data_IF_546107098752
#
_entry.id   IF_546107098752
#
_cell.length_a   1.000
_cell.length_b   1.000
_cell.length_c   1.000
_cell.angle_alpha   90.00
_cell.angle_beta   90.00
_cell.angle_gamma   90.00
#
_symmetry.space_group_name_H-M   'P 1'
#
loop_
_entity.id
_entity.type
_entity.pdbx_description
1 polymer ?
#
# COMPACT_ATOMS: atom_id res chain seq x y z
N UNK A 1 -3.71 17.76 31.44
CA UNK A 1 -2.88 18.37 29.69
C UNK A 1 -2.82 20.01 30.39
N UNK A 2 -1.27 20.16 30.17
CA UNK A 2 -0.68 21.19 30.33
C UNK A 2 -0.47 22.08 28.71
N UNK A 3 -0.11 23.23 28.60
CA UNK A 3 0.01 23.83 27.41
C UNK A 3 1.28 23.22 26.59
N UNK A 4 2.08 23.47 27.48
CA UNK A 4 3.42 22.45 26.63
C UNK A 4 3.05 20.78 26.02
N UNK A 5 2.37 20.20 27.00
CA UNK A 5 1.68 18.59 26.39
C UNK A 5 0.35 18.90 25.73
N UNK A 6 -0.23 20.22 25.24
CA UNK A 6 -0.46 20.30 24.28
C UNK A 6 -0.15 20.66 22.70
N UNK A 7 0.79 21.35 22.88
CA UNK A 7 1.39 21.91 22.07
C UNK A 7 2.08 20.58 20.76
N UNK A 8 3.09 19.89 22.60
CA UNK A 8 3.55 18.87 21.63
C UNK A 8 2.40 17.76 21.06
N UNK A 9 1.99 17.42 21.49
CA UNK A 9 0.98 16.50 20.97
C UNK A 9 0.53 17.10 19.76
N UNK A 10 0.11 18.24 19.47
CA UNK A 10 -0.46 19.03 18.13
C UNK A 10 0.72 18.85 17.20
N UNK A 11 2.20 18.88 17.08
CA UNK A 11 3.36 18.85 16.94
C UNK A 11 3.12 17.54 15.97
N UNK A 12 3.36 16.35 17.18
CA UNK A 12 3.48 15.05 16.75
C UNK A 12 2.01 14.69 16.00
N UNK A 13 1.04 15.06 15.54
CA UNK A 13 -0.15 15.04 14.77
C UNK A 13 0.13 15.89 13.21
N UNK A 14 0.82 16.88 13.62
CA UNK A 14 0.73 17.34 11.69
C UNK A 14 2.30 16.77 11.49
N UNK A 15 3.37 15.96 12.39
CA UNK A 15 4.17 15.52 11.48
C UNK A 15 3.75 13.74 11.33
N UNK A 16 2.60 13.67 11.74
CA UNK A 16 2.51 12.46 11.19
C UNK A 16 1.35 12.49 10.24
N UNK A 17 0.55 13.50 9.91
CA UNK A 17 0.12 14.04 8.67
C UNK A 17 0.81 13.95 7.49
N UNK A 18 2.27 15.13 7.76
CA UNK A 18 2.81 15.53 6.74
C UNK A 18 3.64 14.13 6.17
N UNK A 19 3.86 13.27 6.90
CA UNK A 19 4.31 12.07 6.88
C UNK A 19 3.38 11.15 5.16
N UNK A 20 2.08 11.18 6.03
CA UNK A 20 1.17 10.47 5.16
C UNK A 20 0.73 11.23 4.05
N UNK A 21 1.05 12.67 3.78
CA UNK A 21 0.98 13.43 2.59
C UNK A 21 1.77 12.97 1.75
N UNK A 22 3.56 12.97 2.39
CA UNK A 22 4.40 13.11 1.60
C UNK A 22 4.47 11.37 0.87
N UNK A 23 4.41 10.43 1.53
CA UNK A 23 3.63 8.93 1.39
C UNK A 23 2.89 8.81 0.41
N UNK A 24 1.60 9.92 0.10
CA UNK A 24 0.65 9.69 -0.92
C UNK A 24 1.54 10.46 -1.98
N UNK A 25 1.82 12.03 -1.74
CA UNK A 25 2.29 12.36 -3.05
C UNK A 25 3.63 11.25 -3.68
N UNK A 26 4.43 10.61 -3.21
CA UNK A 26 5.56 9.80 -3.69
C UNK A 26 5.13 8.92 -4.85
N UNK A 27 3.60 8.34 -3.67
CA UNK A 27 2.53 7.52 -4.63
C UNK A 27 2.35 7.88 -6.00
N UNK A 28 1.88 8.87 -5.97
CA UNK A 28 1.38 9.75 -6.82
C UNK A 28 2.39 9.86 -8.14
N UNK A 29 3.54 10.29 -7.75
CA UNK A 29 4.69 11.02 -8.43
C UNK A 29 4.83 9.53 -9.35
N UNK A 30 4.84 8.56 -8.42
CA UNK A 30 5.98 7.26 -9.22
C UNK A 30 4.94 6.56 -10.12
N UNK A 31 3.39 6.52 -9.77
CA UNK A 31 2.46 6.31 -11.09
C UNK A 31 2.58 7.15 -12.05
N UNK A 32 2.43 8.70 -11.46
CA UNK A 32 2.49 9.67 -13.07
C UNK A 32 3.35 9.21 -13.86
N UNK A 33 4.66 9.88 -13.18
CA UNK A 33 5.58 9.05 -13.72
C UNK A 33 6.05 7.91 -15.08
N UNK A 34 5.48 7.13 -14.48
CA UNK A 34 5.42 5.47 -15.06
C UNK A 34 4.39 5.54 -16.18
N UNK A 35 3.26 6.37 -16.45
CA UNK A 35 2.23 6.23 -17.19
C UNK A 35 2.56 7.41 -18.29
N UNK A 36 3.35 8.85 -17.99
CA UNK A 36 4.01 9.77 -18.83
C UNK A 36 5.26 8.85 -20.02
N UNK A 37 5.84 7.68 -19.17
CA UNK A 37 7.16 7.01 -19.76
C UNK A 37 6.66 6.26 -20.10
N UNK A 38 5.29 5.49 -20.56
CA UNK A 38 4.43 4.33 -21.31
C UNK A 38 4.42 5.00 -22.57
N UNK A 39 4.94 3.72 -24.01
CA UNK A 39 5.07 4.60 -24.88
C UNK A 39 3.58 4.78 -25.62
N UNK A 40 2.36 4.06 -25.27
CA UNK A 40 1.15 4.29 -25.57
C UNK A 40 0.27 5.75 -24.41
N UNK A 41 0.26 5.25 -23.22
CA UNK A 41 -0.28 6.59 -22.49
C UNK A 41 0.51 7.75 -22.54
N UNK A 42 1.79 7.68 -22.83
CA UNK A 42 2.27 9.52 -23.16
C UNK A 42 0.96 10.25 -23.99
N UNK A 43 0.67 9.79 -25.17
CA UNK A 43 0.08 10.15 -25.95
C UNK A 43 -1.22 10.35 -26.31
N UNK A 44 -2.10 9.87 -24.39
CA UNK A 44 -3.39 9.94 -24.20
C UNK A 44 -3.53 11.48 -24.13
N UNK A 45 -4.99 11.42 -25.17
CA UNK A 45 -5.28 12.99 -25.14
C UNK A 45 -5.86 13.35 -23.29
N UNK A 46 -6.68 12.39 -22.63
CA UNK A 46 -6.80 12.49 -21.29
C UNK A 46 -6.33 12.56 -20.50
N UNK A 47 -4.71 12.20 -20.51
CA UNK A 47 -3.69 12.24 -19.75
C UNK A 47 -3.20 14.03 -20.00
N UNK A 48 -3.24 14.05 -21.06
CA UNK A 48 -2.66 15.77 -21.47
C UNK A 48 -3.16 16.27 -20.48
N UNK A 49 -4.86 16.49 -20.72
CA UNK A 49 -5.91 17.02 -19.90
C UNK A 49 -5.80 17.37 -18.18
N UNK A 50 -5.67 16.11 -17.73
CA UNK A 50 -5.32 16.15 -16.89
C UNK A 50 -4.17 16.49 -16.34
N UNK A 51 -2.95 16.58 -16.46
CA UNK A 51 -2.04 16.83 -16.41
C UNK A 51 -1.57 18.73 -16.51
N UNK A 52 -2.39 19.13 -18.02
CA UNK A 52 -1.73 20.39 -18.24
C UNK A 52 -3.05 21.25 -18.13
N UNK A 53 -4.56 20.91 -17.50
CA UNK A 53 -5.61 21.82 -17.73
C UNK A 53 -5.50 22.46 -16.36
N UNK A 54 -4.86 23.91 -16.10
CA UNK A 54 -4.99 24.56 -15.15
C UNK A 54 -6.47 25.10 -14.48
N UNK A 55 -7.51 25.33 -14.93
CA UNK A 55 -8.79 25.49 -14.53
C UNK A 55 -9.26 24.36 -13.48
N UNK A 56 -9.98 24.60 -12.59
CA UNK A 56 -10.90 23.64 -12.04
C UNK A 56 -11.49 22.76 -12.76
N UNK A 57 -11.71 21.17 -12.93
CA UNK A 57 -12.22 20.67 -13.80
C UNK A 57 -13.13 20.38 -12.94
N UNK A 58 -15.16 20.67 -12.98
CA UNK A 58 -16.11 20.31 -12.79
C UNK A 58 -16.73 19.17 -13.47
N UNK A 59 -15.73 18.27 -12.33
CA UNK A 59 -16.30 17.20 -12.49
C UNK A 59 -17.52 16.38 -11.34
N UNK A 60 -18.68 15.96 -12.24
CA UNK A 60 -19.57 16.11 -11.90
C UNK A 60 -19.74 14.92 -10.23
N UNK A 61 -20.17 15.66 -9.19
CA UNK A 61 -19.94 14.83 -7.92
C UNK A 61 -20.71 13.45 -7.83
N UNK A 62 -19.70 12.52 -7.98
CA UNK A 62 -20.60 11.14 -8.05
C UNK A 62 -20.96 11.24 -6.59
N UNK A 63 -22.44 11.02 -6.73
CA UNK A 63 -23.52 10.31 -5.61
C UNK A 63 -22.96 9.34 -4.77
N UNK A 64 -23.25 9.72 -3.63
CA UNK A 64 -22.87 8.82 -2.41
C UNK A 64 -23.36 7.28 -2.95
N UNK A 65 -24.56 7.30 -3.51
CA UNK A 65 -24.91 5.34 -4.32
C UNK A 65 -24.06 5.25 -5.52
N UNK A 66 -23.60 6.13 -6.13
CA UNK A 66 -22.73 5.15 -7.26
C UNK A 66 -21.05 5.03 -6.48
N UNK A 67 -20.74 5.73 -5.34
CA UNK A 67 -19.69 4.87 -4.48
C UNK A 67 -19.91 3.81 -3.98
N UNK A 68 -21.30 3.58 -3.16
CA UNK A 68 -21.61 2.10 -2.82
C UNK A 68 -21.35 1.56 -4.04
N UNK A 69 -22.12 1.83 -4.98
CA UNK A 69 -22.18 0.77 -5.98
C UNK A 69 -20.89 0.21 -6.63
N UNK A 70 -19.98 0.67 -6.39
CA UNK A 70 -18.42 0.19 -6.61
C UNK A 70 -18.13 -0.96 -5.76
N UNK A 71 -18.74 -0.78 -4.69
CA UNK A 71 -18.20 -2.16 -3.46
C UNK A 71 -19.10 -3.05 -3.87
N UNK A 72 -20.16 -2.80 -4.47
CA UNK A 72 -21.50 -4.39 -4.94
C UNK A 72 -20.82 -5.15 -6.15
N UNK A 73 -20.40 -4.19 -7.08
CA UNK A 73 -19.16 -4.81 -7.83
C UNK A 73 -18.68 -5.53 -7.70
N UNK A 74 -17.89 -5.00 -6.71
CA UNK A 74 -16.29 -5.47 -6.65
C UNK A 74 -16.66 -7.21 -6.24
N UNK A 75 -17.40 -7.43 -4.86
CA UNK A 75 -18.11 -8.88 -4.70
C UNK A 75 -18.12 -9.69 -5.80
N UNK A 76 -19.76 -9.05 -6.64
CA UNK A 76 -19.93 -9.59 -8.16
C UNK A 76 -18.89 -10.39 -9.11
N UNK A 77 -17.54 -9.29 -9.06
CA UNK A 77 -16.63 -9.78 -10.15
C UNK A 77 -15.84 -11.14 -9.48
N UNK A 78 -16.02 -11.23 -8.66
CA UNK A 78 -15.12 -12.37 -8.08
C UNK A 78 -15.94 -14.17 -8.01
N UNK A 79 -17.16 -14.29 -8.05
CA UNK A 79 -18.06 -15.24 -8.45
C UNK A 79 -18.26 -15.70 -9.95
N UNK A 80 -18.07 -14.07 -10.91
CA UNK A 80 -18.21 -14.07 -12.69
C UNK A 80 -17.31 -14.58 -12.94
N UNK A 81 -15.96 -13.81 -12.29
CA UNK A 81 -15.15 -14.40 -12.47
C UNK A 81 -14.56 -15.87 -12.56
N UNK A 82 -14.77 -16.80 -11.75
CA UNK A 82 -14.47 -18.41 -11.40
C UNK A 82 -15.94 -18.90 -12.31
N UNK A 83 -16.49 -17.78 -12.92
CA UNK A 83 -17.79 -18.98 -13.77
C UNK A 83 -17.44 -18.48 -15.50
N UNK A 84 -16.88 -17.45 -15.83
CA UNK A 84 -16.24 -16.98 -16.54
C UNK A 84 -14.81 -17.96 -17.25
N UNK A 85 -14.00 -18.20 -16.20
CA UNK A 85 -12.96 -18.86 -16.20
C UNK A 85 -13.48 -20.34 -16.65
N UNK A 86 -14.16 -20.72 -16.18
CA UNK A 86 -15.00 -22.38 -15.96
C UNK A 86 -15.27 -22.56 -17.06
N UNK A 87 -16.44 -21.56 -17.98
CA UNK A 87 -17.06 -21.68 -19.25
C UNK A 87 -16.65 -21.30 -20.52
N UNK A 88 -15.23 -20.36 -20.45
CA UNK A 88 -14.96 -19.43 -21.27
C UNK A 88 -13.24 -19.99 -21.69
N UNK A 89 -12.87 -21.37 -22.05
CA UNK A 89 -11.83 -21.53 -22.30
C UNK A 89 -11.01 -20.57 -23.15
N UNK A 90 -9.93 -19.57 -23.16
CA UNK A 90 -9.07 -18.58 -23.75
C UNK A 90 -8.87 -19.76 -24.45
N UNK A 91 -8.96 -19.47 -25.73
CA UNK A 91 -8.04 -20.13 -27.34
C UNK A 91 -6.69 -19.99 -27.52
N UNK A 92 -6.16 -18.82 -26.46
CA UNK A 92 -4.60 -18.66 -26.44
C UNK A 92 -4.30 -19.28 -25.08
N UNK A 93 -3.44 -20.31 -25.08
CA UNK A 93 -2.17 -20.82 -23.62
C UNK A 93 -1.56 -19.42 -22.99
N UNK A 94 -1.26 -18.31 -23.99
CA UNK A 94 -0.41 -17.62 -23.50
C UNK A 94 -1.54 -16.38 -22.12
N UNK A 95 -2.62 -16.50 -22.29
CA UNK A 95 -3.22 -15.62 -21.37
C UNK A 95 -3.89 -16.15 -20.36
N UNK A 96 -3.89 -17.57 -20.26
CA UNK A 96 -4.07 -18.85 -19.15
C UNK A 96 -3.17 -18.88 -18.74
N UNK A 97 -2.14 -18.87 -19.16
CA UNK A 97 -0.48 -18.89 -18.44
C UNK A 97 0.13 -17.75 -17.58
N UNK A 98 -0.81 -16.35 -18.53
CA UNK A 98 0.28 -15.13 -17.59
C UNK A 98 -1.10 -14.55 -16.48
N UNK A 99 -2.76 -15.29 -16.45
CA UNK A 99 -3.82 -14.88 -15.84
C UNK A 99 -2.89 -16.29 -14.56
N UNK A 100 -2.46 -17.28 -14.68
CA UNK A 100 -1.63 -18.18 -13.43
C UNK A 100 -0.54 -17.19 -13.04
N UNK A 101 0.24 -16.76 -13.89
CA UNK A 101 1.35 -16.34 -13.18
C UNK A 101 1.50 -15.16 -11.95
N UNK A 102 0.32 -14.55 -12.92
CA UNK A 102 -0.27 -13.02 -12.00
C UNK A 102 -0.66 -13.12 -10.82
N UNK A 103 -1.35 -14.38 -10.82
CA UNK A 103 -1.99 -14.89 -9.59
C UNK A 103 -1.82 -15.18 -8.38
N UNK A 104 -0.33 -15.91 -9.00
CA UNK A 104 1.13 -16.63 -7.99
C UNK A 104 1.50 -15.38 -7.53
N UNK A 105 1.82 -14.59 -8.66
CA UNK A 105 2.51 -13.23 -8.10
C UNK A 105 1.92 -12.30 -7.45
N UNK A 106 1.00 -12.21 -7.50
CA UNK A 106 -0.05 -11.38 -6.59
C UNK A 106 -0.34 -11.91 -5.50
N UNK A 107 -0.51 -13.22 -4.75
CA UNK A 107 -0.62 -13.53 -4.00
C UNK A 107 0.58 -13.75 -3.48
N UNK A 108 2.03 -14.20 -3.84
CA UNK A 108 3.25 -13.82 -3.00
C UNK A 108 3.67 -12.45 -2.46
N UNK A 109 3.27 -11.56 -3.34
CA UNK A 109 2.66 -10.07 -2.78
C UNK A 109 2.00 -9.87 -2.21
N UNK A 110 1.29 -10.56 -1.72
CA UNK A 110 -0.21 -10.51 -0.54
C UNK A 110 0.89 -10.66 0.81
N UNK A 111 1.24 -12.07 0.81
CA UNK A 111 2.20 -12.75 2.08
C UNK A 111 2.99 -12.23 2.45
N UNK A 112 4.08 -11.52 1.33
CA UNK A 112 5.51 -10.56 1.61
C UNK A 112 5.13 -9.43 2.60
N UNK A 113 3.93 -8.63 1.76
CA UNK A 113 3.06 -7.53 2.97
C UNK A 113 2.98 -7.55 4.11
N UNK A 114 2.03 -9.41 4.33
CA UNK A 114 1.57 -9.48 5.73
C UNK A 114 2.96 -9.14 6.59
N UNK A 115 3.58 -10.46 5.77
CA UNK A 115 5.16 -10.44 6.71
C UNK A 115 5.80 -9.26 7.20
N UNK A 116 6.23 -8.41 6.14
CA UNK A 116 6.22 -7.09 6.33
C UNK A 116 5.93 -6.27 7.56
N UNK A 117 4.48 -6.36 7.69
CA UNK A 117 3.64 -5.60 8.92
C UNK A 117 4.02 -6.34 9.90
N UNK A 118 3.99 -7.54 9.84
CA UNK A 118 4.34 -8.38 11.33
C UNK A 118 5.92 -7.74 11.46
N UNK A 119 6.96 -7.68 10.57
CA UNK A 119 7.92 -7.63 11.16
C UNK A 119 8.44 -5.75 11.72
N UNK A 120 7.87 -4.90 10.97
CA UNK A 120 7.66 -3.80 10.91
C UNK A 120 7.21 -3.76 12.69
N UNK A 121 6.13 -4.33 13.04
CA UNK A 121 5.56 -4.47 14.29
C UNK A 121 6.38 -4.62 15.46
N UNK A 122 7.12 -5.73 15.00
CA UNK A 122 8.05 -6.30 15.95
C UNK A 122 9.38 -5.66 16.27
N UNK A 123 9.50 -4.57 15.18
CA UNK A 123 10.64 -3.59 15.30
C UNK A 123 10.27 -2.46 16.68
N UNK A 124 9.00 -2.28 15.93
CA UNK A 124 8.28 -1.65 17.39
C UNK A 124 8.23 -2.17 18.57
N UNK A 125 8.20 -3.57 19.10
CA UNK A 125 7.86 -3.82 20.56
C UNK A 125 9.09 -3.87 20.99
N UNK A 126 10.29 -4.29 19.73
CA UNK A 126 11.60 -4.35 20.52
C UNK A 126 12.09 -2.90 20.81
N UNK A 127 11.54 -2.23 20.08
CA UNK A 127 11.88 -0.07 20.47
C UNK A 127 10.86 0.16 22.16
N UNK A 128 9.81 -0.79 22.16
CA UNK A 128 9.28 -0.55 23.66
C UNK A 128 9.74 -1.39 24.61
N UNK A 129 10.71 -2.19 24.23
CA UNK A 129 11.34 -3.15 25.23
C UNK A 129 12.74 -1.77 25.70
N UNK A 130 12.90 -1.64 24.75
CA UNK A 130 14.36 -0.84 25.15
C UNK A 130 14.03 0.37 25.86
N UNK A 131 13.29 0.96 25.76
CA UNK A 131 12.54 2.40 26.48
C UNK A 131 11.85 1.86 27.78
N UNK A 132 11.70 0.63 28.01
CA UNK A 132 11.67 0.17 29.26
C UNK A 132 12.49 -0.22 30.33
N UNK A 133 13.13 -1.01 29.51
CA UNK A 133 14.98 -1.14 29.94
C UNK A 133 15.68 -0.19 30.70
N UNK A 134 15.36 1.14 29.80
CA UNK A 134 16.05 2.27 29.67
C UNK A 134 15.86 3.07 31.30
N UNK A 135 13.92 3.18 31.07
CA UNK A 135 13.60 3.47 32.14
C UNK A 135 13.76 2.76 33.25
N UNK A 136 13.78 1.47 33.24
CA UNK A 136 14.11 0.78 34.69
C UNK A 136 15.41 0.86 35.54
N UNK A 137 16.44 1.16 34.36
CA UNK A 137 17.74 1.39 34.99
C UNK A 137 18.02 3.27 35.59
N UNK A 138 17.65 3.69 34.75
CA UNK A 138 17.58 5.42 35.40
C UNK A 138 16.94 5.00 36.55
N UNK A 139 15.62 4.57 37.27
CA UNK A 139 15.02 3.91 38.50
C UNK A 139 15.89 3.86 39.65
N UNK A 140 16.44 2.90 38.82
CA UNK A 140 17.86 1.43 39.42
C UNK A 140 18.52 2.89 40.37
N UNK A 141 19.56 3.55 39.45
CA UNK A 141 20.40 4.42 39.47
C UNK A 141 20.11 5.64 40.44
N UNK A 142 18.67 6.21 40.62
CA UNK A 142 18.21 6.73 41.20
C UNK A 142 17.64 6.70 42.85
N UNK A 143 18.06 5.25 43.45
CA UNK A 143 17.45 4.65 44.33
C UNK A 143 18.59 4.26 45.00
N UNK A 144 19.64 4.22 44.36
CA UNK A 144 21.25 4.27 45.61
C UNK A 144 22.51 4.56 44.77
N UNK A 145 22.30 6.24 45.06
CA UNK A 145 23.55 7.15 44.89
C UNK A 145 24.79 6.43 44.99
N UNK A 146 25.21 5.62 44.63
CA UNK A 146 26.49 5.12 45.13
C UNK A 146 27.29 5.05 43.04
N UNK A 147 28.83 4.47 43.60
CA UNK A 147 30.09 4.03 42.49
C UNK A 147 28.90 3.53 40.93
N UNK A 148 28.21 2.81 41.54
CA UNK A 148 27.06 1.87 40.10
C UNK A 148 26.33 3.21 39.71
N UNK A 149 25.91 4.27 39.65
CA UNK A 149 24.78 5.21 38.93
C UNK A 149 25.19 5.46 37.59
N UNK A 150 26.59 6.47 37.77
CA UNK A 150 27.12 6.58 36.59
C UNK A 150 27.17 5.21 35.82
N UNK A 151 27.19 4.27 35.75
CA UNK A 151 27.43 2.95 35.11
C UNK A 151 26.27 2.55 34.38
N UNK A 152 25.03 2.63 35.33
CA UNK A 152 23.51 2.45 34.79
C UNK A 152 23.05 3.29 34.46
N UNK A 153 23.58 4.55 34.29
CA UNK A 153 22.91 6.09 33.43
C UNK A 153 23.24 5.48 31.94
N UNK A 154 25.14 5.43 32.08
CA UNK A 154 25.64 4.86 30.72
C UNK A 154 24.63 3.77 29.65
N UNK A 155 24.03 2.80 30.64
CA UNK A 155 23.71 1.47 30.02
C UNK A 155 22.08 2.69 29.81
N UNK A 156 21.64 2.88 30.40
CA UNK A 156 20.12 3.55 29.98
C UNK A 156 20.40 4.22 29.03
N UNK A 157 21.52 5.32 28.56
CA UNK A 157 21.51 5.73 27.31
C UNK A 157 21.89 5.30 26.60
N UNK A 158 22.24 4.23 26.47
CA UNK A 158 22.73 2.80 25.67
C UNK A 158 21.42 2.29 24.97
N UNK A 159 20.52 1.92 25.87
CA UNK A 159 19.03 1.59 25.19
C UNK A 159 18.51 2.61 24.63
N UNK A 160 18.46 3.60 25.52
CA UNK A 160 17.77 5.07 24.43
C UNK A 160 18.12 5.04 23.25
N UNK A 161 20.05 4.81 22.76
CA UNK A 161 20.23 5.05 21.23
C UNK A 161 19.21 3.96 20.64
N UNK A 162 19.86 2.62 21.52
CA UNK A 162 19.45 1.75 20.88
C UNK A 162 17.88 1.48 20.36
N UNK A 163 17.01 2.02 21.11
CA UNK A 163 15.46 2.62 20.85
C UNK A 163 15.73 3.28 19.30
N UNK A 164 16.36 4.44 19.56
CA UNK A 164 16.13 5.45 18.21
C UNK A 164 16.26 4.82 16.93
N UNK A 165 17.76 3.48 17.12
CA UNK A 165 17.97 2.54 15.65
C UNK A 165 16.70 2.41 15.24
N UNK A 166 16.62 1.36 16.53
CA UNK A 166 15.04 0.36 16.15
C UNK A 166 14.01 0.78 15.86
N UNK A 167 13.62 2.18 15.90
CA UNK A 167 12.46 2.87 15.32
C UNK A 167 12.43 3.30 13.92
N UNK A 168 13.71 3.81 13.76
CA UNK A 168 14.12 3.65 12.64
C UNK A 168 13.99 2.98 11.72
N UNK A 169 15.09 1.92 12.18
CA UNK A 169 14.51 0.45 11.43
C UNK A 169 12.91 0.19 10.45
N UNK A 170 12.00 0.06 11.43
CA UNK A 170 10.49 0.02 11.35
C UNK A 170 9.92 1.15 10.98
N UNK A 171 10.39 2.26 11.05
CA UNK A 171 10.48 3.59 10.21
C UNK A 171 10.40 3.03 8.14
N UNK A 172 12.19 2.73 8.26
CA UNK A 172 12.83 2.40 7.57
C UNK A 172 11.63 1.40 6.27
N UNK A 173 11.27 0.46 7.32
CA UNK A 173 10.76 -0.62 6.66
C UNK A 173 9.42 -0.39 6.00
N UNK A 174 8.30 0.33 6.73
CA UNK A 174 7.30 -0.04 6.56
C UNK A 174 7.32 1.70 4.70
N UNK A 175 7.96 2.28 5.20
CA UNK A 175 7.99 3.28 4.16
C UNK A 175 8.47 2.74 2.79
N UNK A 176 9.41 2.31 2.75
CA UNK A 176 10.55 1.47 1.64
C UNK A 176 9.97 -0.18 1.22
N UNK A 177 9.80 -0.94 2.31
CA UNK A 177 9.49 -2.28 2.25
C UNK A 177 7.92 -2.20 1.83
N UNK A 178 7.40 -2.50 2.76
CA UNK A 178 6.11 -2.13 2.78
C UNK A 178 4.92 -1.53 1.96
N UNK A 179 5.19 -0.27 1.22
CA UNK A 179 4.91 0.57 0.42
C UNK A 179 5.16 0.45 -1.16
N UNK A 180 6.36 -0.40 -1.22
CA UNK A 180 6.74 -0.88 -2.61
C UNK A 180 6.16 -2.24 -2.65
N UNK A 181 6.20 -3.63 -1.60
CA UNK A 181 5.23 -4.23 -1.85
C UNK A 181 3.62 -4.48 -1.59
N UNK A 182 2.94 -3.16 -1.17
CA UNK A 182 1.55 -2.69 -1.31
C UNK A 182 1.34 -2.26 -3.37
N UNK A 183 2.14 -1.36 -3.43
CA UNK A 183 2.23 -0.64 -4.78
C UNK A 183 2.13 -1.84 -5.77
N UNK A 184 3.14 -2.75 -5.88
CA UNK A 184 2.76 -4.13 -6.85
C UNK A 184 2.01 -4.98 -6.74
N UNK A 185 1.27 -4.98 -5.30
CA UNK A 185 0.26 -6.14 -5.29
C UNK A 185 -1.30 -5.15 -6.07
N UNK A 186 -1.07 -3.49 -5.79
CA UNK A 186 -2.33 -3.10 -6.16
C UNK A 186 -1.95 -3.02 -7.80
N UNK A 187 -0.84 -2.86 -8.26
CA UNK A 187 -0.77 -3.03 -9.75
C UNK A 187 -0.73 -4.64 -10.40
N UNK A 188 -0.60 -5.44 -9.75
CA UNK A 188 -0.95 -7.41 -10.14
C UNK A 188 -2.04 -7.19 -10.09
N UNK A 189 -3.22 -6.98 -9.11
CA UNK A 189 -4.21 -6.99 -9.04
C UNK A 189 -5.04 -6.34 -10.20
N UNK A 190 -4.36 -5.36 -10.33
CA UNK A 190 -5.10 -4.39 -11.25
C UNK A 190 -5.00 -5.43 -13.26
N UNK A 191 -3.76 -5.78 -13.42
CA UNK A 191 -3.29 -6.39 -14.26
C UNK A 191 -4.65 -7.77 -14.39
N UNK A 192 -4.42 -8.92 -13.22
CA UNK A 192 -5.69 -9.22 -13.03
C UNK A 192 -7.24 -9.22 -13.76
N UNK A 193 -7.23 -8.00 -13.66
CA UNK A 193 -8.64 -7.48 -13.31
C UNK A 193 -9.09 -7.20 -14.96
N UNK A 194 -7.65 -6.54 -15.87
CA UNK A 194 -7.59 -6.77 -16.87
C UNK A 194 -7.73 -7.72 -17.77
N UNK A 195 -7.01 -9.18 -17.25
CA UNK A 195 -7.48 -10.12 -18.12
C UNK A 195 -8.88 -10.50 -18.06
N UNK A 196 -9.44 -10.28 -17.36
CA UNK A 196 -10.48 -10.96 -16.72
C UNK A 196 -11.44 -10.30 -17.80
N UNK A 197 -11.70 -8.85 -18.01
CA UNK A 197 -12.25 -7.60 -18.53
C UNK A 197 -11.97 -8.26 -20.25
N UNK A 198 -10.96 -8.61 -20.97
CA UNK A 198 -10.25 -9.30 -22.26
C UNK A 198 -10.99 -10.85 -22.01
N UNK A 199 -11.26 -11.75 -21.31
CA UNK A 199 -11.72 -12.66 -21.37
C UNK A 199 -13.13 -12.34 -21.62
N UNK A 200 -14.08 -11.52 -20.62
CA UNK A 200 -15.42 -11.70 -21.13
C UNK A 200 -15.76 -10.36 -22.33
N UNK A 201 -14.70 -9.62 -23.00
CA UNK A 201 -15.19 -9.20 -24.44
C UNK A 201 -14.93 -10.30 -25.48
N UNK A 202 -13.70 -11.46 -24.94
CA UNK A 202 -13.79 -12.36 -26.58
C UNK A 202 -15.06 -13.36 -26.08
N UNK A 203 -15.58 -13.47 -24.86
CA UNK A 203 -16.87 -14.45 -24.79
C UNK A 203 -18.18 -13.42 -25.03
N UNK A 204 -18.28 -11.77 -25.43
CA UNK A 204 -19.62 -11.59 -26.20
C UNK A 204 -18.98 -11.57 -27.70
N UNK A 205 -17.80 -11.56 -28.00
CA UNK A 205 -17.45 -11.53 -29.22
C UNK A 205 -17.92 -12.60 -29.77
N UNK A 206 -17.10 -13.78 -29.16
CA UNK A 206 -17.86 -15.66 -29.78
C UNK A 206 -19.41 -15.49 -29.75
N UNK A 207 -20.44 -14.94 -29.03
CA UNK A 207 -21.59 -14.59 -29.04
C UNK A 207 -21.96 -13.98 -29.95
N UNK A 208 -22.05 -12.66 -30.40
CA UNK A 208 -22.07 -12.22 -31.62
C UNK A 208 -22.18 -12.76 -32.97
N UNK A 209 -20.44 -13.47 -32.84
CA UNK A 209 -20.50 -14.07 -34.11
C UNK A 209 -20.88 -15.12 -34.16
N UNK A 210 -21.56 -16.65 -33.47
CA UNK A 210 -22.62 -17.17 -33.28
C UNK A 210 -23.91 -17.13 -33.49
N UNK A 211 -24.54 -15.73 -33.15
CA UNK A 211 -26.01 -15.17 -33.47
C UNK A 211 -25.58 -14.81 -35.28
N UNK A 212 -24.70 -14.20 -35.99
CA UNK A 212 -24.30 -13.79 -37.08
C UNK A 212 -24.44 -14.95 -38.09
N UNK A 213 -23.54 -16.15 -37.55
CA UNK A 213 -23.55 -17.53 -38.45
C UNK A 213 -25.25 -18.30 -38.41
N UNK A 214 -25.87 -17.74 -37.33
CA UNK A 214 -27.39 -18.31 -37.65
C UNK A 214 -28.32 -17.34 -38.55
N UNK A 215 -27.82 -15.90 -38.46
CA UNK A 215 -28.49 -15.49 -39.15
C UNK A 215 -28.59 -15.15 -41.02
#
# INVERSE_FOLDING_TARGET
MTKEEFNKMKQELEAEYLATFKKTVAMHEVFLTRLASHAVFREDEHLHVFLEYDQDLCARPRGRLQQLGGLVKSLGSTTDQYYLNAKVRDVSDFFEQQMNSLTEYNTQLKEATIRTDKMTEKHKEVADSYIKISGGLVQLANVDPGPLDKFLTKIADTFERARKVESRVASDEDLKLADTLRYYMRDSHAAKQLLVRRLRCLATYEAANRALEKA
#
